data_IF_246249842440
#
_entry.id   IF_246249842440
#
_cell.length_a   1.000
_cell.length_b   1.000
_cell.length_c   1.000
_cell.angle_alpha   90.00
_cell.angle_beta   90.00
_cell.angle_gamma   90.00
#
_symmetry.space_group_name_H-M   'P 1'
#
loop_
_entity.id
_entity.type
_entity.pdbx_description
1 polymer ?
#
# COMPACT_ATOMS: atom_id res chain seq x y z
N UNK A 1 34.07 -14.81 -9.17
CA UNK A 1 33.01 -15.11 -8.32
C UNK A 1 32.27 -13.98 -8.95
N UNK A 2 30.58 -15.10 -9.60
CA UNK A 2 29.37 -14.28 -9.56
C UNK A 2 28.81 -13.46 -8.62
N UNK A 3 28.43 -12.23 -8.92
CA UNK A 3 28.36 -11.03 -7.82
C UNK A 3 26.49 -11.78 -7.75
N UNK A 4 25.85 -11.91 -6.36
CA UNK A 4 24.52 -12.08 -6.06
C UNK A 4 23.98 -10.59 -6.61
N UNK A 5 23.22 -10.47 -7.05
CA UNK A 5 22.43 -8.80 -7.42
C UNK A 5 21.32 -9.30 -5.60
N UNK A 6 22.07 -8.76 -4.86
CA UNK A 6 21.92 -8.31 -3.67
C UNK A 6 20.45 -7.57 -3.71
N UNK A 7 19.93 -7.01 -4.49
CA UNK A 7 18.44 -6.13 -4.85
C UNK A 7 17.77 -7.14 -5.08
N UNK A 8 17.32 -8.10 -4.89
CA UNK A 8 15.81 -8.77 -5.32
C UNK A 8 14.81 -8.34 -4.01
N UNK A 9 13.80 -7.86 -4.64
CA UNK A 9 12.77 -7.92 -3.25
C UNK A 9 11.64 -8.79 -3.57
N UNK A 10 11.98 -9.27 -2.23
CA UNK A 10 11.12 -10.39 -1.63
C UNK A 10 9.33 -10.25 -1.40
N UNK A 11 8.80 -11.60 -2.29
CA UNK A 11 7.32 -11.26 -1.82
C UNK A 11 7.09 -11.70 0.01
N UNK A 12 6.55 -11.29 0.56
CA UNK A 12 5.85 -11.84 2.00
C UNK A 12 5.85 -13.16 2.35
N UNK A 13 5.18 -13.64 1.30
CA UNK A 13 4.66 -15.18 1.31
C UNK A 13 5.30 -16.14 1.21
N UNK A 14 6.47 -15.55 -0.33
CA UNK A 14 7.47 -16.51 -0.85
C UNK A 14 8.53 -16.25 -0.21
N UNK A 15 9.01 -16.07 0.70
CA UNK A 15 10.21 -15.40 1.77
C UNK A 15 11.76 -15.24 0.75
N UNK A 16 12.33 -15.34 1.14
CA UNK A 16 13.54 -14.74 0.80
C UNK A 16 14.58 -15.50 -0.05
N UNK A 17 13.94 -16.49 -0.56
CA UNK A 17 14.68 -17.41 -1.66
C UNK A 17 14.55 -17.10 -2.78
N UNK A 18 13.07 -16.82 -2.54
CA UNK A 18 12.61 -16.35 -4.36
C UNK A 18 12.42 -14.72 -4.35
N UNK A 19 13.35 -14.50 -5.39
CA UNK A 19 13.90 -13.02 -5.82
C UNK A 19 13.01 -12.48 -7.18
N UNK A 20 12.53 -11.48 -6.80
CA UNK A 20 11.33 -11.01 -7.65
C UNK A 20 12.26 -9.64 -8.23
N UNK A 21 11.99 -8.72 -9.59
CA UNK A 21 11.94 -7.35 -9.49
C UNK A 21 10.63 -6.86 -8.54
N UNK A 22 11.54 -5.15 -8.87
CA UNK A 22 10.45 -4.69 -8.14
C UNK A 22 9.21 -4.20 -8.72
N UNK A 23 9.15 -4.19 -10.06
CA UNK A 23 8.22 -3.95 -10.98
C UNK A 23 7.08 -5.06 -11.39
N UNK A 24 7.54 -6.54 -10.53
CA UNK A 24 6.61 -7.54 -10.59
C UNK A 24 6.49 -8.00 -9.28
N UNK A 25 6.46 -6.98 -8.23
CA UNK A 25 5.68 -7.15 -6.68
C UNK A 25 4.82 -5.64 -6.68
N UNK A 26 3.47 -6.05 -5.96
CA UNK A 26 2.54 -5.03 -5.29
C UNK A 26 3.03 -4.99 -4.11
N UNK A 27 3.09 -3.54 -3.74
CA UNK A 27 2.58 -3.55 -2.34
C UNK A 27 0.93 -3.60 -1.84
N UNK A 28 1.12 -3.92 -0.46
CA UNK A 28 -0.22 -3.92 0.25
C UNK A 28 -0.01 -4.09 1.85
N UNK A 29 -0.63 -2.93 2.44
CA UNK A 29 -0.66 -3.22 3.54
C UNK A 29 1.18 -3.38 4.06
N UNK A 30 2.26 -1.95 3.56
CA UNK A 30 3.13 -2.19 3.88
C UNK A 30 3.99 -3.51 3.60
N UNK A 31 3.55 -4.49 2.82
CA UNK A 31 4.62 -6.05 2.58
C UNK A 31 3.80 -6.13 0.86
N UNK A 32 5.16 -6.63 0.61
CA UNK A 32 5.60 -6.64 -0.58
C UNK A 32 4.86 -8.33 -1.70
N UNK A 33 4.07 -8.05 -2.17
CA UNK A 33 3.74 -9.72 -2.78
C UNK A 33 3.37 -10.05 -4.15
N UNK A 34 4.33 -10.68 -4.72
CA UNK A 34 3.77 -11.28 -5.98
C UNK A 34 2.09 -11.42 -6.82
N UNK A 35 1.99 -11.66 -7.75
CA UNK A 35 0.88 -11.58 -8.41
C UNK A 35 -0.24 -12.44 -7.47
N UNK A 36 0.57 -13.98 -7.67
CA UNK A 36 -0.19 -15.34 -7.40
C UNK A 36 -0.09 -15.01 -5.43
N UNK A 37 0.10 -14.43 -5.08
CA UNK A 37 0.29 -14.03 -3.45
C UNK A 37 -0.51 -12.38 -3.43
N UNK A 38 -0.82 -11.81 -3.83
CA UNK A 38 -1.02 -10.71 -4.26
C UNK A 38 -2.83 -10.39 -2.97
N UNK A 39 -2.87 -10.90 -1.65
CA UNK A 39 -4.48 -10.80 -1.22
C UNK A 39 -5.03 -10.05 -2.08
N UNK A 40 -6.63 -10.68 -1.93
CA UNK A 40 -7.48 -9.75 -2.87
C UNK A 40 -8.10 -8.74 -1.82
N UNK A 41 -7.87 -7.65 -2.60
CA UNK A 41 -8.73 -6.09 -1.78
C UNK A 41 -9.90 -6.70 -1.69
N UNK A 42 -10.38 -6.23 -0.47
CA UNK A 42 -11.24 -6.12 -0.13
C UNK A 42 -11.73 -5.06 -0.79
N UNK A 43 -12.91 -4.73 -1.62
CA UNK A 43 -13.54 -3.99 -2.37
C UNK A 43 -14.72 -3.35 -1.16
N UNK A 44 -14.46 -1.69 -1.51
CA UNK A 44 -14.12 -1.09 -2.43
C UNK A 44 -13.23 -0.20 -2.15
N UNK A 45 -11.83 -0.38 -2.54
CA UNK A 45 -10.79 0.48 -2.20
C UNK A 45 -10.71 1.35 -4.03
N UNK A 46 -10.75 2.30 -3.75
CA UNK A 46 -10.43 3.38 -4.98
C UNK A 46 -9.85 2.96 -5.37
N UNK A 47 -8.96 3.42 -7.41
CA UNK A 47 -8.14 3.91 -7.89
C UNK A 47 -7.74 5.02 -8.15
N UNK A 48 -6.37 5.28 -8.17
CA UNK A 48 -5.72 6.27 -8.43
C UNK A 48 -6.76 7.13 -9.32
N UNK A 49 -6.76 8.44 -8.99
CA UNK A 49 -7.97 9.44 -10.45
C UNK A 49 -7.07 9.71 -11.46
N UNK A 50 -5.79 9.90 -10.49
CA UNK A 50 -4.24 10.28 -12.22
C UNK A 50 -3.81 8.98 -13.29
N UNK A 51 -3.24 8.10 -12.10
CA UNK A 51 -3.32 6.97 -13.26
C UNK A 51 -4.05 5.76 -13.06
N UNK A 52 -5.13 5.92 -12.78
CA UNK A 52 -6.17 4.56 -12.31
C UNK A 52 -5.03 3.55 -11.62
N UNK A 53 -4.00 3.70 -10.68
CA UNK A 53 -3.57 2.73 -10.05
C UNK A 53 -4.26 2.23 -9.02
N UNK A 54 -3.93 1.03 -8.89
CA UNK A 54 -4.64 0.42 -7.79
C UNK A 54 -4.40 0.41 -6.77
N UNK A 55 -3.02 1.23 -6.25
CA UNK A 55 -2.38 0.95 -5.23
C UNK A 55 -2.54 2.60 -4.61
N UNK A 56 -3.84 3.10 -4.78
CA UNK A 56 -4.07 4.62 -3.84
C UNK A 56 -4.47 4.23 -2.80
N UNK A 57 -3.19 4.46 -1.85
CA UNK A 57 -4.01 4.13 -0.32
C UNK A 57 -2.73 4.56 0.83
N UNK A 58 -1.91 4.95 0.49
CA UNK A 58 -0.75 5.38 1.37
C UNK A 58 -0.94 6.59 2.20
N UNK A 59 -2.03 6.01 3.54
CA UNK A 59 -2.65 7.41 4.38
C UNK A 59 -1.85 7.88 4.96
N UNK A 60 -1.71 9.28 4.73
CA UNK A 60 -0.77 9.86 5.84
C UNK A 60 -1.59 10.68 7.39
N UNK A 61 -2.03 9.79 8.55
CA UNK A 61 -2.94 10.23 9.79
C UNK A 61 -2.50 11.50 10.38
N UNK A 62 -3.41 12.74 10.13
CA UNK A 62 -2.94 13.94 11.01
C UNK A 62 -4.07 14.27 11.92
N UNK A 63 -4.13 12.94 12.68
CA UNK A 63 -5.11 13.02 14.27
C UNK A 63 -6.29 13.30 14.15
N UNK A 64 -7.19 13.37 12.46
CA UNK A 64 -8.53 12.83 12.55
C UNK A 64 -8.82 12.58 10.86
N UNK A 65 -9.81 11.97 10.50
CA UNK A 65 -10.34 12.06 9.14
C UNK A 65 -10.18 12.56 7.93
N UNK A 66 -10.35 13.93 8.97
CA UNK A 66 -10.64 15.27 7.75
C UNK A 66 -9.49 15.74 7.69
N UNK A 67 -8.19 15.48 8.74
CA UNK A 67 -7.30 16.16 8.06
C UNK A 67 -6.05 15.09 7.13
N UNK A 68 -6.38 14.19 7.33
CA UNK A 68 -5.69 12.58 6.75
C UNK A 68 -5.73 12.85 5.12
N UNK A 69 -4.46 12.63 4.97
CA UNK A 69 -3.82 12.79 3.53
C UNK A 69 -3.96 11.58 2.92
N UNK A 70 -4.15 11.27 1.53
CA UNK A 70 -3.68 10.12 0.59
C UNK A 70 -2.91 10.33 -0.25
N UNK A 71 -1.95 9.48 -0.91
CA UNK A 71 -0.82 9.85 -1.29
C UNK A 71 -1.15 8.10 -2.58
N UNK A 72 -0.68 8.44 -3.49
CA UNK A 72 -0.50 7.48 -4.77
C UNK A 72 0.90 7.43 -4.95
N UNK A 73 1.60 5.70 -4.34
CA UNK A 73 3.19 5.58 -4.49
C UNK A 73 3.33 5.62 -6.23
N UNK A 74 2.55 5.36 -7.28
CA UNK A 74 2.44 5.23 -8.35
C UNK A 74 2.95 6.02 -9.17
N UNK A 75 2.14 7.51 -8.66
CA UNK A 75 2.70 8.82 -9.83
C UNK A 75 2.63 10.16 -9.04
N UNK A 76 2.48 9.62 -7.64
CA UNK A 76 2.84 10.54 -6.38
C UNK A 76 1.61 11.91 -6.59
N UNK A 77 0.36 11.75 -6.72
CA UNK A 77 -0.74 12.38 -6.37
C UNK A 77 -1.17 12.15 -5.30
N UNK A 78 -1.40 13.21 -4.76
CA UNK A 78 -1.54 13.92 -3.38
C UNK A 78 -2.80 14.53 -3.15
N UNK A 79 -3.92 13.91 -1.88
CA UNK A 79 -5.42 14.32 -2.01
C UNK A 79 -5.46 14.33 -0.29
N UNK A 80 -6.82 14.60 0.05
CA UNK A 80 -7.58 14.42 0.67
C UNK A 80 -8.05 13.26 1.43
N UNK A 81 -8.27 12.18 2.09
CA UNK A 81 -8.39 11.29 2.12
C UNK A 81 -9.68 10.98 1.99
N UNK A 82 -10.70 12.19 2.52
CA UNK A 82 -12.07 12.21 3.02
C UNK A 82 -12.73 12.35 1.10
N UNK A 83 -12.13 12.92 0.51
CA UNK A 83 -12.68 13.28 -0.81
C UNK A 83 -12.57 11.30 -1.58
N UNK A 84 -11.99 11.15 -1.03
CA UNK A 84 -12.07 9.57 -1.80
C UNK A 84 -12.98 8.12 -0.38
N UNK A 85 -12.18 8.25 0.36
CA UNK A 85 -12.82 7.81 1.58
C UNK A 85 -13.96 7.90 2.34
N UNK A 86 -14.65 7.01 3.07
CA UNK A 86 -15.50 7.32 4.04
C UNK A 86 -14.52 7.30 5.22
N UNK A 87 -15.30 8.69 6.10
CA UNK A 87 -14.95 8.44 7.55
C UNK A 87 -14.41 7.31 8.14
N UNK A 88 -14.82 6.60 7.99
CA UNK A 88 -14.95 4.93 8.82
C UNK A 88 -13.59 4.23 8.60
N UNK A 89 -13.59 4.58 7.10
CA UNK A 89 -12.41 3.64 6.38
C UNK A 89 -11.51 4.29 6.34
N UNK A 90 -11.34 5.42 6.53
CA UNK A 90 -9.52 6.09 6.78
C UNK A 90 -9.56 6.10 8.43
N UNK A 91 -10.50 6.08 9.33
CA UNK A 91 -10.19 5.78 10.73
C UNK A 91 -9.56 4.37 10.96
N UNK A 92 -10.34 3.41 10.71
CA UNK A 92 -9.85 2.12 10.85
C UNK A 92 -8.32 1.41 9.79
N UNK A 93 -8.03 2.57 8.86
CA UNK A 93 -6.77 2.23 7.86
C UNK A 93 -6.20 2.84 8.64
N UNK A 94 -6.06 4.04 9.06
CA UNK A 94 -5.05 5.00 9.04
C UNK A 94 -4.95 5.57 10.31
N UNK A 95 -5.93 5.44 11.36
CA UNK A 95 -5.92 5.44 12.80
C UNK A 95 -4.71 4.49 13.23
N UNK A 96 -3.67 5.00 14.29
CA UNK A 96 -2.97 4.35 14.82
C UNK A 96 -3.79 3.06 15.69
N UNK A 97 -3.05 2.01 15.46
CA UNK A 97 -3.75 0.73 16.51
C UNK A 97 -3.14 1.37 17.94
N UNK A 98 -4.08 1.44 18.58
CA UNK A 98 -3.70 1.59 20.26
C UNK A 98 -4.21 0.39 20.52
N UNK A 99 -2.58 -0.04 20.79
CA UNK A 99 -2.26 -1.18 21.38
C UNK A 99 -2.65 -0.96 22.91
N UNK A 100 -3.65 -1.11 23.47
CA UNK A 100 -3.86 -1.54 24.52
C UNK A 100 -2.75 -2.16 25.18
N UNK A 101 -1.86 -2.33 25.94
CA UNK A 101 -0.81 -3.15 26.61
C UNK A 101 -1.88 -3.26 28.09
#
# INVERSE_FOLDING_TARGET
MPRKPNNAFHCYTCGPNVGHKRSALHSRKFKLYCAEHLPDKSEPWPHCPECNDDDFGTFDWKGSSEATTIKCENCGFKDKAINHFDAVTIRITASPIEVSE
#
